data_IF_076556499871
#
_entry.id   IF_076556499871
#
_cell.length_a   1.000
_cell.length_b   1.000
_cell.length_c   1.000
_cell.angle_alpha   90.00
_cell.angle_beta   90.00
_cell.angle_gamma   90.00
#
_symmetry.space_group_name_H-M   'P 1'
#
loop_
_entity.id
_entity.type
_entity.pdbx_description
1 polymer ?
#
# COMPACT_ATOMS: atom_id res chain seq x y z
N UNK A 1 36.83 15.08 21.58
CA UNK A 1 37.59 14.04 20.73
C UNK A 1 37.24 14.57 19.20
N UNK A 2 37.99 14.73 18.31
CA UNK A 2 37.77 15.14 17.25
C UNK A 2 37.02 14.06 16.36
N UNK A 3 35.82 14.42 15.68
CA UNK A 3 35.42 13.30 14.97
C UNK A 3 36.08 12.82 13.43
N UNK A 4 36.19 11.79 13.38
CA UNK A 4 37.43 11.46 12.56
C UNK A 4 36.91 12.00 10.99
N UNK A 5 37.03 12.36 10.48
CA UNK A 5 37.07 12.53 8.60
C UNK A 5 36.46 12.07 8.11
N UNK A 6 34.94 11.72 8.18
CA UNK A 6 34.47 10.91 7.69
C UNK A 6 34.95 10.19 6.26
N UNK A 7 35.41 11.37 5.04
CA UNK A 7 36.29 11.12 3.97
C UNK A 7 37.51 10.20 4.15
N UNK A 8 38.51 10.46 5.56
CA UNK A 8 39.51 8.88 5.39
C UNK A 8 39.19 7.82 5.94
N UNK A 9 37.82 7.47 5.78
CA UNK A 9 37.65 5.76 6.31
C UNK A 9 36.61 5.42 5.20
N UNK A 10 36.36 5.77 4.52
CA UNK A 10 35.89 5.78 3.05
C UNK A 10 36.64 5.48 1.73
N UNK A 11 37.14 4.81 1.50
CA UNK A 11 37.86 4.45 0.25
C UNK A 11 36.51 4.49 -1.14
N UNK A 12 37.51 4.06 -2.20
CA UNK A 12 36.68 4.20 -3.59
C UNK A 12 35.40 2.85 -3.56
N UNK A 13 35.37 2.54 -2.51
CA UNK A 13 34.00 1.38 -2.64
C UNK A 13 32.99 1.86 -2.17
N UNK A 14 31.98 1.16 -2.12
CA UNK A 14 30.71 1.80 -1.39
C UNK A 14 30.75 1.53 -0.25
N UNK A 15 31.10 2.74 0.31
CA UNK A 15 31.02 3.33 2.34
C UNK A 15 29.46 2.92 2.87
N UNK A 16 29.42 1.66 3.55
CA UNK A 16 28.35 1.18 4.31
C UNK A 16 28.32 1.99 5.62
N UNK A 17 27.32 2.78 5.67
CA UNK A 17 27.11 3.25 7.12
C UNK A 17 26.53 2.50 8.13
N UNK A 18 25.56 1.46 7.69
CA UNK A 18 25.36 0.40 8.46
C UNK A 18 24.52 -0.58 7.36
N UNK A 19 24.55 -1.48 7.85
CA UNK A 19 23.98 -2.70 7.16
C UNK A 19 22.44 -2.14 6.76
N UNK A 20 21.94 -1.14 6.64
CA UNK A 20 20.67 -0.90 5.97
C UNK A 20 21.00 0.47 5.16
N UNK A 21 22.25 1.01 5.44
CA UNK A 21 22.07 2.47 5.00
C UNK A 21 23.53 2.16 4.01
N UNK A 22 23.93 2.43 2.55
CA UNK A 22 25.31 2.11 2.11
C UNK A 22 25.25 3.27 1.13
N UNK A 23 26.59 3.82 0.59
CA UNK A 23 26.96 5.30 0.01
C UNK A 23 27.61 4.65 -1.20
N UNK A 24 26.61 4.46 -2.00
CA UNK A 24 27.17 4.49 -3.69
C UNK A 24 28.10 5.25 -4.33
N UNK A 25 29.29 4.59 -4.97
CA UNK A 25 30.06 5.21 -5.84
C UNK A 25 29.51 6.60 -6.41
N UNK A 26 30.43 7.38 -6.50
CA UNK A 26 30.12 8.66 -7.47
C UNK A 26 29.44 9.94 -6.60
N UNK A 27 29.54 9.50 -5.50
CA UNK A 27 29.32 11.08 -4.14
C UNK A 27 30.31 11.90 -4.21
N UNK A 28 30.43 13.19 -4.19
CA UNK A 28 31.02 14.22 -4.17
C UNK A 28 31.62 14.70 -2.75
N UNK A 29 33.08 14.53 -2.88
CA UNK A 29 33.92 14.79 -1.34
C UNK A 29 33.18 15.59 -0.33
N UNK A 30 32.40 16.41 -0.76
CA UNK A 30 31.59 17.27 0.25
C UNK A 30 30.17 16.64 0.55
N UNK A 31 30.19 15.88 0.14
CA UNK A 31 28.85 15.15 -0.07
C UNK A 31 27.10 16.07 -0.24
N UNK A 32 27.67 16.55 -1.02
CA UNK A 32 26.73 17.90 -1.68
C UNK A 32 25.97 17.23 -2.99
N UNK A 33 26.67 16.07 -3.42
CA UNK A 33 25.54 15.10 -4.34
C UNK A 33 26.09 13.40 -3.92
N UNK A 34 24.51 12.98 -3.31
CA UNK A 34 24.88 11.33 -3.38
C UNK A 34 23.93 10.53 -3.02
N UNK A 35 24.43 9.20 -3.82
CA UNK A 35 23.18 8.32 -3.92
C UNK A 35 23.10 7.16 -2.70
N UNK A 36 22.62 7.06 -1.74
CA UNK A 36 22.29 6.24 -0.99
C UNK A 36 21.40 5.15 -0.93
N UNK A 37 21.82 3.55 -0.90
CA UNK A 37 21.00 2.69 -0.89
C UNK A 37 20.93 2.19 0.28
N UNK A 38 19.19 2.38 0.31
CA UNK A 38 18.87 1.64 1.48
C UNK A 38 18.05 0.26 1.03
N UNK A 39 18.99 -0.72 1.83
CA UNK A 39 18.37 -2.30 1.51
C UNK A 39 16.94 -2.23 2.41
N UNK A 40 16.22 -3.51 1.85
CA UNK A 40 14.80 -3.95 2.58
C UNK A 40 14.12 -2.60 2.72
N UNK A 41 13.50 -2.19 1.71
CA UNK A 41 12.94 -0.64 1.49
C UNK A 41 12.57 -1.02 0.02
N UNK A 42 11.38 -0.13 -0.24
CA UNK A 42 10.49 -0.24 -1.55
C UNK A 42 9.89 0.92 -1.45
N UNK A 43 9.33 1.27 -2.32
CA UNK A 43 8.43 2.60 -3.15
C UNK A 43 7.67 2.98 -1.77
N UNK A 44 7.31 2.29 -0.73
CA UNK A 44 6.26 3.27 0.82
C UNK A 44 7.70 3.73 1.55
N UNK A 45 8.82 3.65 1.37
CA UNK A 45 9.77 4.39 2.39
C UNK A 45 9.93 5.70 1.39
N UNK A 46 10.66 5.16 -0.08
CA UNK A 46 11.34 6.01 -0.76
C UNK A 46 10.73 7.07 -1.67
N UNK A 47 9.10 6.74 -1.65
CA UNK A 47 8.16 8.24 -2.31
C UNK A 47 8.16 9.18 -1.46
N UNK A 48 8.38 8.53 -0.05
CA UNK A 48 7.72 9.46 1.03
C UNK A 48 8.51 10.19 1.42
N UNK A 49 10.26 9.64 1.35
CA UNK A 49 11.53 10.43 1.46
C UNK A 49 12.02 11.49 0.60
N UNK A 50 11.02 10.66 -0.43
CA UNK A 50 11.76 11.87 -1.74
C UNK A 50 10.83 12.74 -1.89
N UNK A 51 9.33 13.10 -0.95
CA UNK A 51 8.61 14.12 -1.27
C UNK A 51 9.12 14.90 -0.29
N UNK A 52 9.20 14.36 1.32
CA UNK A 52 9.66 15.56 2.37
C UNK A 52 11.26 15.94 1.78
N UNK A 53 12.33 15.53 1.05
CA UNK A 53 13.35 16.38 0.77
C UNK A 53 13.32 16.96 -0.49
N UNK A 54 12.52 16.74 -1.00
CA UNK A 54 11.85 18.04 -2.36
C UNK A 54 11.46 19.29 -1.26
N UNK A 55 10.73 19.31 -0.59
CA UNK A 55 10.08 20.10 0.42
C UNK A 55 11.47 21.33 0.87
N UNK A 56 12.37 20.74 1.32
CA UNK A 56 13.54 21.53 1.76
C UNK A 56 14.16 22.38 0.61
N UNK A 57 14.24 23.82 0.98
CA UNK A 57 14.74 24.43 -0.40
C UNK A 57 16.63 24.56 -0.30
N UNK A 58 17.39 23.91 0.51
CA UNK A 58 19.18 23.46 0.10
C UNK A 58 18.85 22.57 -0.75
N UNK A 59 17.48 21.50 -0.92
CA UNK A 59 17.60 20.53 -2.28
C UNK A 59 17.22 20.78 -3.37
N UNK A 60 18.50 20.61 -4.62
CA UNK A 60 18.36 21.12 -5.58
C UNK A 60 17.83 20.20 -6.85
N UNK A 61 18.15 18.73 -6.27
CA UNK A 61 17.49 17.22 -6.78
C UNK A 61 16.95 16.56 -6.09
N UNK A 62 16.25 15.30 -6.29
CA UNK A 62 16.02 14.48 -5.07
C UNK A 62 14.93 13.66 -6.20
N UNK A 63 15.56 12.18 -6.08
CA UNK A 63 14.42 11.00 -6.93
C UNK A 63 15.52 9.99 -6.22
N UNK A 64 14.35 8.87 -6.53
CA UNK A 64 14.49 7.47 -6.07
C UNK A 64 13.92 6.30 -7.12
N UNK A 65 14.96 5.44 -7.44
CA UNK A 65 14.85 4.11 -8.25
C UNK A 65 14.52 3.12 -7.26
N UNK A 66 13.38 1.54 -7.59
CA UNK A 66 14.29 0.67 -7.30
C UNK A 66 14.62 -0.41 -8.98
N UNK A 67 15.80 -0.32 -8.70
CA UNK A 67 17.01 -1.01 -9.39
C UNK A 67 16.59 -2.29 -10.54
N UNK A 68 15.65 -3.44 -9.14
CA UNK A 68 15.06 -4.37 -9.85
C UNK A 68 13.99 -5.03 -8.64
N UNK A 69 12.83 -4.92 -9.58
CA UNK A 69 11.60 -5.41 -8.59
C UNK A 69 11.97 -6.80 -7.71
N UNK A 70 12.91 -7.50 -8.03
CA UNK A 70 13.16 -9.05 -7.52
C UNK A 70 14.20 -8.07 -6.15
N UNK A 71 14.87 -7.69 -6.02
CA UNK A 71 15.67 -6.51 -5.11
C UNK A 71 14.83 -5.64 -4.11
N UNK A 72 14.57 -6.37 -2.72
CA UNK A 72 14.21 -5.28 -2.07
C UNK A 72 15.17 -4.05 -1.54
N UNK A 73 15.76 -3.04 -2.32
CA UNK A 73 16.29 -1.98 -2.51
C UNK A 73 16.14 -0.76 -3.22
N UNK A 74 16.36 0.02 -2.59
CA UNK A 74 16.34 1.31 -3.29
C UNK A 74 17.50 2.73 -3.67
N UNK A 75 17.39 3.29 -4.42
CA UNK A 75 18.50 4.24 -4.34
C UNK A 75 18.00 5.20 -4.66
N UNK A 76 18.37 6.16 -3.31
CA UNK A 76 17.56 7.72 -3.59
C UNK A 76 19.16 8.75 -3.50
N UNK A 77 18.62 9.44 -4.66
CA UNK A 77 19.71 10.27 -5.25
C UNK A 77 19.28 11.99 -4.80
N UNK A 78 20.18 12.50 -3.85
CA UNK A 78 20.03 13.98 -3.20
C UNK A 78 21.14 14.56 -3.75
N UNK A 79 20.80 15.80 -4.67
CA UNK A 79 21.43 16.95 -4.78
C UNK A 79 21.22 18.12 -4.16
N UNK A 80 22.38 18.69 -3.71
CA UNK A 80 21.87 20.13 -2.52
C UNK A 80 22.64 21.31 -3.77
N UNK A 81 22.34 22.17 -3.34
CA UNK A 81 22.48 23.69 -3.55
C UNK A 81 23.48 23.73 -2.77
N UNK A 82 24.80 24.83 -3.16
CA UNK A 82 25.68 25.92 -2.15
C UNK A 82 26.58 24.46 -1.36
N UNK A 83 26.90 23.24 -1.68
CA UNK A 83 27.71 22.58 -0.77
C UNK A 83 27.10 22.05 0.45
N UNK A 84 25.83 22.54 0.60
CA UNK A 84 25.29 21.51 1.42
C UNK A 84 25.33 20.12 1.85
N UNK A 85 24.91 19.63 2.81
CA UNK A 85 25.21 18.35 2.92
C UNK A 85 23.53 17.24 2.69
N UNK A 86 24.34 16.73 1.82
CA UNK A 86 23.02 15.82 1.31
C UNK A 86 22.67 14.51 2.91
N UNK A 87 23.47 14.52 3.42
CA UNK A 87 22.93 13.22 4.83
C UNK A 87 22.90 14.11 5.25
N UNK A 88 23.11 15.42 5.98
CA UNK A 88 21.93 16.20 6.75
C UNK A 88 21.01 16.59 6.53
N UNK A 89 20.20 16.82 4.75
CA UNK A 89 19.04 16.83 4.29
C UNK A 89 18.18 15.67 4.37
N UNK A 90 19.18 14.27 4.50
CA UNK A 90 18.16 13.11 4.60
C UNK A 90 18.35 12.93 6.02
N UNK A 91 19.07 13.16 7.29
CA UNK A 91 18.86 12.91 8.32
C UNK A 91 17.02 13.97 9.20
N UNK A 92 17.42 14.90 8.45
CA UNK A 92 16.22 16.25 8.55
C UNK A 92 15.31 15.86 8.00
N UNK A 93 15.17 15.22 7.14
CA UNK A 93 13.62 14.98 6.47
C UNK A 93 13.03 13.47 6.82
N UNK A 94 14.37 12.55 7.70
CA UNK A 94 13.55 11.12 8.27
C UNK A 94 12.69 11.86 9.63
N UNK A 95 13.79 13.10 10.43
CA UNK A 95 12.97 13.69 11.76
C UNK A 95 11.03 13.95 11.48
N UNK A 96 11.27 14.73 9.92
CA UNK A 96 10.08 15.91 9.56
C UNK A 96 9.10 14.85 9.23
N UNK A 97 9.64 13.91 8.77
CA UNK A 97 8.97 12.57 8.54
C UNK A 97 7.84 11.90 9.43
N UNK A 98 8.64 11.30 10.69
CA UNK A 98 8.02 11.46 12.30
C UNK A 98 7.38 12.23 12.38
N UNK A 99 7.72 13.70 12.56
CA UNK A 99 7.32 14.05 12.92
C UNK A 99 5.55 14.38 12.68
N UNK A 100 5.08 14.08 11.12
CA UNK A 100 4.35 14.15 10.16
C UNK A 100 3.86 13.30 10.46
N UNK A 101 4.02 11.63 10.82
CA UNK A 101 3.29 11.07 10.90
C UNK A 101 2.61 11.39 12.69
N UNK A 102 3.10 11.51 13.75
CA UNK A 102 2.61 12.23 14.90
C UNK A 102 1.57 13.00 14.96
N UNK A 103 2.06 13.87 13.90
CA UNK A 103 0.76 14.87 14.14
C UNK A 103 -0.16 14.18 13.31
N UNK A 104 -0.16 13.27 12.30
CA UNK A 104 -1.39 12.45 11.62
C UNK A 104 -2.17 12.02 12.77
N UNK A 105 -1.23 10.68 13.41
CA UNK A 105 -2.27 10.17 14.41
C UNK A 105 -2.35 11.32 15.43
N UNK A 106 -2.14 12.26 16.01
CA UNK A 106 -2.88 12.87 17.24
C UNK A 106 -4.13 13.21 16.53
N UNK A 107 -4.06 14.03 15.25
CA UNK A 107 -5.37 14.15 14.51
C UNK A 107 -6.73 13.53 14.02
N UNK A 108 -5.74 12.15 13.80
CA UNK A 108 -6.87 10.98 13.63
C UNK A 108 -7.79 10.79 14.92
N UNK A 109 -6.64 10.38 15.88
CA UNK A 109 -7.33 9.65 17.42
C UNK A 109 -8.66 10.88 17.84
N UNK A 110 -7.54 12.18 17.52
CA UNK A 110 -8.89 13.40 18.08
C UNK A 110 -10.31 13.09 17.42
N UNK A 111 -10.18 13.36 16.17
CA UNK A 111 -11.80 12.86 15.12
C UNK A 111 -12.11 11.56 15.41
N UNK A 112 -11.43 10.44 16.06
CA UNK A 112 -12.14 9.35 16.00
C UNK A 112 -12.80 9.14 17.55
N UNK A 113 -12.39 9.86 18.97
CA UNK A 113 -12.68 10.20 19.68
C UNK A 113 -13.88 10.99 19.95
N UNK A 114 -14.04 11.96 18.49
CA UNK A 114 -14.90 12.65 18.93
C UNK A 114 -16.19 12.10 18.24
N UNK A 115 -16.22 10.89 17.58
CA UNK A 115 -17.32 10.08 16.88
C UNK A 115 -18.03 11.19 15.14
N UNK A 116 -18.05 11.79 15.11
CA UNK A 116 -18.40 12.19 14.29
C UNK A 116 -18.02 11.65 12.57
N UNK A 117 -18.40 10.52 12.70
CA UNK A 117 -17.61 10.03 11.35
C UNK A 117 -19.49 8.94 10.88
N UNK A 118 -19.27 8.77 9.84
CA UNK A 118 -20.02 7.62 9.14
C UNK A 118 -20.18 6.80 9.61
N UNK A 119 -20.93 6.10 10.06
CA UNK A 119 -21.26 4.55 9.94
C UNK A 119 -22.16 3.34 9.55
N UNK A 120 -21.54 3.03 7.92
CA UNK A 120 -22.16 2.09 7.61
C UNK A 120 -22.76 0.77 8.93
N UNK A 121 -24.08 0.37 8.90
CA UNK A 121 -24.25 -0.80 9.64
C UNK A 121 -24.92 -1.64 8.29
N UNK A 122 -24.17 -2.78 8.40
CA UNK A 122 -24.71 -3.34 7.48
C UNK A 122 -26.24 -4.44 7.70
N UNK A 123 -27.03 -4.05 6.83
CA UNK A 123 -27.98 -4.87 7.38
C UNK A 123 -28.12 -6.14 8.01
N UNK A 124 -28.63 -6.86 8.92
CA UNK A 124 -28.51 -7.92 9.42
C UNK A 124 -29.13 -8.72 8.60
N UNK A 125 -28.94 -10.01 8.51
CA UNK A 125 -29.23 -11.18 7.41
C UNK A 125 -30.84 -11.53 8.00
N UNK A 126 -32.07 -11.67 7.53
CA UNK A 126 -32.68 -11.75 8.37
C UNK A 126 -33.04 -13.66 7.94
N UNK A 127 -32.51 -14.12 9.51
CA UNK A 127 -32.73 -15.90 9.56
C UNK A 127 -34.09 -15.92 9.19
N UNK A 128 -35.43 -15.59 9.41
CA UNK A 128 -36.42 -16.29 9.94
C UNK A 128 -36.87 -15.89 8.09
N UNK A 129 -36.72 -14.71 7.92
CA UNK A 129 -37.14 -14.15 7.08
C UNK A 129 -36.50 -15.28 5.30
N UNK A 130 -35.48 -16.06 5.36
CA UNK A 130 -34.91 -16.30 4.62
C UNK A 130 -35.75 -18.14 4.76
N UNK A 131 -35.41 -18.47 5.83
CA UNK A 131 -36.30 -19.89 6.43
C UNK A 131 -37.81 -20.08 6.11
N UNK A 132 -38.65 -18.65 5.87
CA UNK A 132 -39.57 -18.23 5.26
C UNK A 132 -39.47 -18.81 3.75
N UNK A 133 -38.78 -18.31 2.93
CA UNK A 133 -38.65 -17.81 1.56
C UNK A 133 -38.29 -19.24 0.80
N UNK A 134 -37.09 -19.91 1.58
CA UNK A 134 -36.53 -21.27 1.57
C UNK A 134 -38.16 -22.48 1.53
N UNK A 135 -38.59 -22.24 2.50
CA UNK A 135 -40.31 -23.16 2.42
C UNK A 135 -40.95 -22.97 1.57
N UNK A 136 -41.47 -21.58 1.00
CA UNK A 136 -41.99 -21.13 -0.17
C UNK A 136 -41.18 -21.62 -1.36
N UNK A 137 -39.95 -21.38 -1.47
CA UNK A 137 -39.16 -21.74 -2.41
C UNK A 137 -39.92 -23.70 -2.89
N UNK A 138 -39.39 -24.57 -1.61
CA UNK A 138 -39.99 -25.73 -1.57
C UNK A 138 -41.20 -26.20 -1.94
N UNK A 139 -41.83 -25.48 -1.46
CA UNK A 139 -43.92 -25.59 -2.15
C UNK A 139 -44.11 -25.03 -3.27
N UNK A 140 -43.68 -24.18 -4.05
CA UNK A 140 -43.54 -24.08 -5.43
C UNK A 140 -42.88 -24.69 -6.18
N UNK A 141 -42.07 -25.45 -6.03
CA UNK A 141 -41.03 -26.50 -7.19
C UNK A 141 -41.84 -27.58 -7.07
N UNK A 142 -42.55 -27.98 -5.95
CA UNK A 142 -43.28 -29.25 -5.51
C UNK A 142 -44.29 -29.17 -6.53
N UNK A 143 -45.21 -28.16 -6.54
CA UNK A 143 -46.26 -27.69 -6.99
C UNK A 143 -46.54 -27.64 -9.16
N UNK A 144 -45.25 -26.98 -9.14
CA UNK A 144 -44.95 -26.66 -10.68
C UNK A 144 -44.11 -28.02 -11.21
N UNK A 145 -43.32 -29.02 -10.57
CA UNK A 145 -43.14 -30.35 -10.41
C UNK A 145 -44.72 -31.38 -10.67
N UNK A 146 -45.55 -31.19 -9.86
CA UNK A 146 -46.87 -31.85 -9.83
C UNK A 146 -47.63 -31.54 -11.32
N UNK A 147 -48.02 -30.24 -11.57
CA UNK A 147 -48.21 -29.56 -12.53
C UNK A 147 -47.81 -29.54 -14.07
N UNK A 148 -46.75 -29.69 -14.23
CA UNK A 148 -45.59 -30.89 -15.37
C UNK A 148 -46.16 -31.79 -15.53
N UNK A 149 -45.49 -33.13 -14.20
CA UNK A 149 -46.32 -34.79 -14.41
C UNK A 149 -47.81 -34.64 -14.46
N UNK A 150 -48.39 -33.86 -14.30
CA UNK A 150 -49.47 -33.76 -14.90
C UNK A 150 -50.30 -33.74 -16.11
N UNK A 151 -49.75 -32.39 -16.48
CA UNK A 151 -49.52 -31.94 -18.11
C UNK A 151 -48.55 -33.15 -18.97
N UNK A 152 -47.88 -33.96 -17.73
CA UNK A 152 -47.21 -34.98 -19.24
C UNK A 152 -47.77 -35.86 -19.07
N UNK A 153 -48.54 -36.47 -18.27
CA UNK A 153 -49.87 -37.33 -17.85
C UNK A 153 -51.14 -37.35 -19.13
N UNK A 154 -51.18 -36.26 -18.84
CA UNK A 154 -52.70 -35.52 -20.43
C UNK A 154 -52.37 -35.82 -21.54
N UNK A 155 -50.88 -35.10 -21.81
CA UNK A 155 -50.46 -35.55 -23.27
C UNK A 155 -49.38 -36.78 -23.37
N UNK A 156 -49.49 -37.90 -22.80
CA UNK A 156 -49.70 -39.54 -23.03
C UNK A 156 -50.14 -39.67 -23.71
N UNK A 157 -51.73 -39.49 -22.70
CA UNK A 157 -52.72 -39.78 -22.89
C UNK A 157 -53.82 -39.68 -24.38
N UNK A 158 -53.73 -38.35 -24.36
CA UNK A 158 -53.70 -37.77 -25.89
C UNK A 158 -52.83 -38.10 -27.00
N UNK A 159 -51.43 -38.30 -27.13
CA UNK A 159 -50.88 -39.02 -27.78
C UNK A 159 -51.26 -40.48 -27.78
N UNK A 160 -51.56 -41.23 -27.13
CA UNK A 160 -52.50 -43.26 -26.82
C UNK A 160 -53.80 -43.13 -27.63
N UNK A 161 -54.16 -41.97 -27.73
CA UNK A 161 -56.13 -41.85 -28.28
C UNK A 161 -55.92 -41.18 -29.93
N UNK A 162 -54.46 -41.05 -30.50
CA UNK A 162 -54.49 -40.28 -32.43
C UNK A 162 -54.63 -41.61 -32.86
N UNK A 163 -55.83 -41.70 -33.91
CA UNK A 163 -55.46 -42.59 -34.66
C UNK A 163 -54.80 -42.34 -36.04
N UNK A 164 -54.07 -43.40 -36.65
CA UNK A 164 -53.01 -43.30 -37.88
C UNK A 164 -53.54 -43.01 -39.13
#
# INVERSE_FOLDING_TARGET
MSNPNLAEVMGEGPASISDKLTLLPGYEPDFSAVTFCLKEEDHTLGNSLRYIIMKDPRVEFCGYSNPHPSENKIHLRIQMYDHASALDALRDAIENLDQLFAAIGEAYDKSLSAGNYETHVEPKLDHERLAQMAEEGKKRRAEEQAREAEARKQAAQAAAGRPM
#
